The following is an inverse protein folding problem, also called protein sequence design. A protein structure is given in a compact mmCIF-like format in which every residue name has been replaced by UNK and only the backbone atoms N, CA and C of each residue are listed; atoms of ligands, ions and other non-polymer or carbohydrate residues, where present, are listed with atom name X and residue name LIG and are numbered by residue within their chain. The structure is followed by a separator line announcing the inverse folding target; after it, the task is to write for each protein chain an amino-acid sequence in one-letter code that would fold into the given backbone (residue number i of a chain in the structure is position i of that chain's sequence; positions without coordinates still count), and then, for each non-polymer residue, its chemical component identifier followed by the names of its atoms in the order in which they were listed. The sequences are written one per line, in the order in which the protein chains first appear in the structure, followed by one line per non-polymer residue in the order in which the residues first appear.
data_IF_647863053831
#
_entry.id   IF_647863053831
#
_cell.length_a   1.000
_cell.length_b   1.000
_cell.length_c   1.000
_cell.angle_alpha   90.00
_cell.angle_beta   90.00
_cell.angle_gamma   90.00
#
_symmetry.space_group_name_H-M   'P 1'
#
loop_
_entity.id
_entity.type
_entity.pdbx_description
1 polymer ?
#
# COMPACT_ATOMS: atom_id res chain seq x y z
N UNK A 1 -4.29 -18.44 -16.81
CA UNK A 1 -3.68 -17.52 -17.48
C UNK A 1 -3.35 -17.24 -18.47
N UNK A 2 -3.75 -16.23 -19.78
CA UNK A 2 -2.92 -15.67 -20.27
C UNK A 2 -1.61 -15.28 -19.91
N UNK A 3 -0.71 -15.36 -20.30
CA UNK A 3 0.77 -14.87 -20.13
C UNK A 3 0.64 -13.57 -20.86
N UNK A 4 0.34 -12.25 -20.43
CA UNK A 4 0.50 -10.89 -20.38
C UNK A 4 1.96 -10.63 -20.52
N UNK A 5 1.94 -10.40 -22.14
CA UNK A 5 3.77 -10.01 -22.47
C UNK A 5 4.21 -8.64 -21.71
N UNK A 6 5.71 -8.60 -21.21
CA UNK A 6 5.89 -7.38 -20.35
C UNK A 6 5.53 -5.90 -20.86
N UNK A 7 5.31 -6.30 -22.60
CA UNK A 7 4.80 -4.64 -23.11
C UNK A 7 3.50 -4.44 -22.94
N UNK A 8 2.41 -5.59 -23.03
CA UNK A 8 0.91 -5.23 -22.66
C UNK A 8 0.73 -4.95 -21.90
N UNK A 9 1.52 -5.65 -20.45
CA UNK A 9 1.51 -4.91 -19.11
C UNK A 9 1.47 -3.74 -19.05
N UNK A 10 2.63 -3.37 -19.26
CA UNK A 10 3.55 -1.81 -19.51
C UNK A 10 2.66 -0.40 -19.96
N UNK A 11 2.12 -1.10 -21.40
CA UNK A 11 0.80 -0.31 -21.75
C UNK A 11 -0.41 -0.10 -21.44
N UNK A 12 -1.16 -1.58 -20.75
CA UNK A 12 -1.99 -1.10 -19.78
C UNK A 12 -2.14 -0.48 -18.79
N UNK A 13 -0.80 -0.81 -17.48
CA UNK A 13 -0.31 0.10 -17.09
C UNK A 13 -0.50 1.89 -16.65
N UNK A 14 0.52 1.98 -18.01
CA UNK A 14 0.32 3.47 -18.21
C UNK A 14 -1.31 3.66 -18.79
N UNK A 15 -2.18 3.14 -19.45
CA UNK A 15 -3.51 3.48 -19.67
C UNK A 15 -4.49 3.57 -18.31
N UNK A 16 -4.30 2.76 -17.21
CA UNK A 16 -5.11 2.56 -16.07
C UNK A 16 -4.78 3.63 -15.47
N UNK A 17 -3.32 3.91 -15.05
CA UNK A 17 -2.63 5.04 -14.04
C UNK A 17 -2.96 7.00 -14.73
N UNK A 18 -3.43 6.69 -16.32
CA UNK A 18 -3.83 8.10 -16.50
C UNK A 18 -5.61 8.13 -15.99
N UNK A 19 -6.10 7.64 -16.13
CA UNK A 19 -7.66 7.67 -15.58
C UNK A 19 -7.72 6.93 -14.01
N UNK A 20 -7.16 6.50 -13.42
CA UNK A 20 -6.95 6.69 -11.94
C UNK A 20 -6.26 7.88 -11.62
N UNK A 21 -5.40 8.64 -12.07
CA UNK A 21 -4.49 10.21 -11.59
C UNK A 21 -5.22 11.13 -12.07
N UNK A 22 -6.50 11.07 -13.08
CA UNK A 22 -7.71 11.92 -13.18
C UNK A 22 -8.11 11.92 -11.93
N UNK A 23 -9.17 10.89 -11.54
CA UNK A 23 -9.87 10.94 -10.63
C UNK A 23 -9.76 11.12 -9.46
N UNK A 24 -8.24 10.86 -8.62
CA UNK A 24 -7.18 10.85 -7.53
C UNK A 24 -6.58 11.85 -6.94
N UNK A 25 -5.96 11.97 -8.19
CA UNK A 25 -4.67 13.14 -8.06
C UNK A 25 -4.62 14.29 -9.26
N UNK A 26 -5.40 15.32 -8.03
CA UNK A 26 -5.39 17.15 -8.83
C UNK A 26 -3.80 17.20 -8.33
N UNK A 27 -2.71 17.39 -9.16
CA UNK A 27 -1.64 17.49 -8.86
C UNK A 27 -1.02 18.79 -8.20
N UNK A 28 -2.16 19.63 -7.72
CA UNK A 28 -1.39 20.98 -7.28
C UNK A 28 -2.59 21.42 -5.82
N UNK A 29 -3.41 19.70 -5.53
CA UNK A 29 -4.50 20.21 -4.26
C UNK A 29 -3.75 18.90 -3.28
N UNK A 30 -2.69 18.51 -3.57
CA UNK A 30 -1.87 17.81 -2.49
C UNK A 30 -1.51 18.35 -1.49
N UNK A 31 -2.06 19.25 -0.14
CA UNK A 31 -0.85 19.58 1.16
C UNK A 31 -0.28 18.86 2.19
N UNK A 32 -1.43 17.97 2.30
CA UNK A 32 -1.65 16.89 3.44
C UNK A 32 -2.28 15.53 2.77
N UNK A 33 -1.65 14.86 4.19
CA UNK A 33 -2.83 13.30 4.14
C UNK A 33 -4.49 14.16 4.83
N UNK A 34 -5.13 13.46 4.22
CA UNK A 34 -6.72 14.36 4.75
C UNK A 34 -7.22 13.26 6.04
N UNK A 35 -7.61 14.62 6.59
CA UNK A 35 -7.94 14.02 8.53
C UNK A 35 -9.37 13.30 8.42
N UNK A 36 -10.22 13.42 7.49
CA UNK A 36 -11.68 12.64 7.96
C UNK A 36 -10.89 11.16 7.40
N UNK A 37 -10.12 10.24 6.30
CA UNK A 37 -9.91 8.88 6.28
C UNK A 37 -8.97 8.58 7.53
N UNK A 38 -8.07 9.59 7.79
CA UNK A 38 -7.29 9.32 9.34
C UNK A 38 -8.11 9.03 10.65
N UNK A 39 -9.28 9.13 10.32
CA UNK A 39 -9.53 9.77 11.73
C UNK A 39 -10.91 8.10 11.77
N UNK A 40 -11.64 8.02 10.76
CA UNK A 40 -12.25 6.54 10.25
C UNK A 40 -11.27 5.49 10.14
N UNK A 41 -9.73 5.07 9.65
CA UNK A 41 -8.96 5.01 10.28
C UNK A 41 -8.66 4.56 11.60
N UNK A 42 -8.29 5.70 12.34
CA UNK A 42 -8.28 5.43 14.04
C UNK A 42 -9.19 4.70 14.37
N UNK A 43 -10.57 4.96 14.62
CA UNK A 43 -11.79 4.52 14.53
C UNK A 43 -11.97 2.87 14.61
N UNK A 44 -11.59 2.41 13.21
CA UNK A 44 -10.98 0.84 13.21
C UNK A 44 -10.23 0.07 13.95
N UNK A 45 -9.42 0.81 14.21
CA UNK A 45 -8.03 0.37 15.25
C UNK A 45 -8.42 0.10 16.64
N UNK A 46 -9.44 1.57 17.03
CA UNK A 46 -9.99 1.27 18.18
C UNK A 46 -10.43 0.18 18.25
N UNK A 47 -11.73 -0.02 17.65
CA UNK A 47 -12.75 -0.97 17.47
C UNK A 47 -11.64 -2.57 17.75
N UNK A 48 -10.43 -2.61 16.91
CA UNK A 48 -9.91 -4.10 17.12
C UNK A 48 -9.09 -3.88 18.27
N UNK A 49 -8.56 -2.63 19.10
CA UNK A 49 -7.65 -2.68 20.38
C UNK A 49 -8.59 -3.07 21.24
N UNK A 50 -9.90 -2.49 21.22
CA UNK A 50 -10.78 -3.19 22.32
C UNK A 50 -11.69 -4.60 22.61
N UNK A 51 -11.49 -5.19 20.87
CA UNK A 51 -11.37 -6.59 21.54
C UNK A 51 -10.17 -7.13 21.84
N UNK A 52 -9.30 -6.60 22.22
CA UNK A 52 -8.00 -7.48 22.36
C UNK A 52 -6.84 -7.66 21.54
N UNK A 53 -7.10 -7.44 19.91
CA UNK A 53 -6.41 -7.33 18.69
C UNK A 53 -5.27 -6.53 18.66
N UNK A 54 -4.44 -6.52 17.69
CA UNK A 54 -3.48 -6.36 17.36
C UNK A 54 -3.23 -6.10 16.25
N UNK A 55 -3.75 -5.40 14.95
CA UNK A 55 -3.97 -5.25 13.67
C UNK A 55 -2.72 -4.87 12.90
N UNK A 56 -2.34 -5.94 11.62
CA UNK A 56 -1.23 -5.47 10.97
C UNK A 56 -1.73 -4.62 9.91
N UNK A 57 -1.06 -3.54 10.07
CA UNK A 57 -1.41 -2.75 8.66
C UNK A 57 -0.59 -2.93 7.65
N UNK A 58 -1.05 -2.73 6.72
CA UNK A 58 0.25 -3.21 5.21
C UNK A 58 0.00 -2.40 3.93
N UNK A 59 1.59 -1.98 4.18
CA UNK A 59 1.66 -0.52 3.12
C UNK A 59 1.90 -1.48 1.64
N UNK A 60 1.20 -1.76 0.73
CA UNK A 60 1.47 -2.23 -0.80
C UNK A 60 2.23 -1.53 -1.41
N UNK A 61 2.99 -1.78 -2.52
CA UNK A 61 3.88 -1.73 -3.26
C UNK A 61 3.14 -1.52 -4.46
N UNK A 62 3.88 0.16 -5.23
CA UNK A 62 3.12 -0.36 -7.01
C UNK A 62 3.79 -0.90 -7.71
N UNK A 63 3.21 -1.07 -8.80
CA UNK A 63 3.52 -1.51 -9.61
C UNK A 63 4.73 -0.58 -10.60
N UNK A 64 6.28 -1.05 -11.11
CA UNK A 64 7.87 -0.43 -11.32
C UNK A 64 6.78 0.78 -11.90
N UNK A 65 6.42 0.10 -13.55
CA UNK A 65 5.89 1.30 -14.44
C UNK A 65 4.69 2.37 -13.52
N UNK A 66 4.00 1.67 -12.94
CA UNK A 66 2.66 2.53 -11.78
C UNK A 66 3.80 3.60 -11.05
N UNK A 67 4.74 3.48 -10.45
CA UNK A 67 5.30 4.30 -9.20
C UNK A 67 6.05 5.33 -10.49
N UNK A 68 6.95 4.95 -10.96
CA UNK A 68 7.16 6.14 -12.23
C UNK A 68 6.64 6.89 -12.61
N UNK A 69 5.05 6.54 -13.10
CA UNK A 69 4.42 7.48 -13.79
C UNK A 69 3.79 8.10 -12.35
N UNK A 70 3.30 7.90 -11.08
CA UNK A 70 2.88 8.33 -9.74
C UNK A 70 3.99 9.59 -9.13
N UNK A 71 5.23 9.11 -9.78
CA UNK A 71 6.35 10.17 -8.73
C UNK A 71 6.30 11.36 -9.53
N UNK A 72 5.50 11.75 -10.37
CA UNK A 72 4.98 13.51 -11.14
C UNK A 72 4.05 14.06 -10.15
N UNK A 73 3.54 13.00 -9.23
CA UNK A 73 2.36 13.57 -8.25
C UNK A 73 2.70 13.29 -6.95
N UNK A 74 4.37 13.20 -6.42
CA UNK A 74 5.18 12.93 -5.80
C UNK A 74 4.84 11.94 -4.61
N UNK A 75 4.18 10.87 -4.75
CA UNK A 75 3.62 9.51 -4.34
C UNK A 75 4.68 9.45 -3.09
N UNK A 76 6.13 9.31 -3.37
CA UNK A 76 6.73 8.88 -2.51
C UNK A 76 7.03 9.74 -1.45
N UNK A 77 6.97 11.13 -1.79
CA UNK A 77 6.42 12.30 -0.70
C UNK A 77 5.42 12.01 0.52
N UNK A 78 3.93 12.10 -0.55
CA UNK A 78 2.88 11.01 -0.18
C UNK A 78 2.75 9.56 1.01
N UNK A 79 3.88 8.69 0.60
CA UNK A 79 3.93 7.87 1.25
C UNK A 79 4.77 8.03 2.64
N UNK A 80 5.35 8.58 2.79
CA UNK A 80 6.54 9.15 3.80
C UNK A 80 5.51 9.81 4.84
N UNK A 81 4.61 10.50 4.02
CA UNK A 81 3.50 11.10 5.31
C UNK A 81 2.62 10.39 5.48
N UNK A 82 2.19 9.36 5.06
CA UNK A 82 1.56 8.27 5.71
C UNK A 82 2.28 7.70 6.53
N UNK A 83 3.75 6.90 6.47
CA UNK A 83 4.50 6.11 7.30
C UNK A 83 4.48 7.63 8.54
N UNK A 84 4.39 8.50 8.63
CA UNK A 84 4.24 9.55 9.75
C UNK A 84 3.20 9.92 10.64
N UNK A 85 2.30 9.75 9.56
CA UNK A 85 0.70 9.73 10.33
C UNK A 85 0.80 8.43 11.19
N UNK A 86 1.34 6.90 10.34
CA UNK A 86 0.86 5.86 11.58
C UNK A 86 1.68 6.15 12.48
N UNK A 87 2.72 6.27 12.48
CA UNK A 87 3.48 6.69 14.15
C UNK A 87 3.16 7.52 14.86
N UNK A 88 2.63 8.58 13.96
CA UNK A 88 1.78 9.70 15.33
C UNK A 88 0.62 9.12 15.73
N UNK A 89 -0.17 8.40 15.44
CA UNK A 89 -1.52 7.01 15.99
C UNK A 89 -1.04 6.49 16.69
N UNK A 90 0.03 5.11 16.13
CA UNK A 90 0.61 5.03 17.70
C UNK A 90 1.19 5.32 18.61
N UNK A 91 2.10 6.65 18.79
CA UNK A 91 2.97 7.17 19.75
C UNK A 91 2.19 8.30 20.32
N UNK A 92 1.16 9.08 19.39
CA UNK A 92 0.47 10.27 20.08
C UNK A 92 -0.77 9.71 20.21
N UNK A 93 -1.60 8.51 19.69
CA UNK A 93 -3.44 8.35 20.22
C UNK A 93 -3.19 6.87 21.00
N UNK A 94 -2.21 6.49 21.08
CA UNK A 94 -1.99 5.10 21.87
C UNK A 94 -2.36 4.01 21.23
N UNK A 95 -2.63 4.25 19.75
CA UNK A 95 -3.32 3.13 19.05
C UNK A 95 -2.40 1.61 19.21
N UNK A 96 -2.20 0.34 19.26
CA UNK A 96 -1.76 -0.96 18.98
C UNK A 96 -2.01 -0.96 17.54
N UNK A 97 -0.86 -1.16 16.60
CA UNK A 97 -1.58 -1.98 15.38
C UNK A 97 0.29 -2.22 15.16
N UNK A 98 0.41 -3.18 14.35
CA UNK A 98 1.76 -3.40 13.18
C UNK A 98 1.84 -2.56 12.03
N UNK A 99 3.00 -2.77 11.69
CA UNK A 99 2.97 -1.92 10.33
C UNK A 99 4.19 -3.16 9.29
N UNK A 100 3.72 -3.12 8.50
CA UNK A 100 4.14 -4.05 7.39
C UNK A 100 4.39 -3.74 6.61
N UNK A 101 5.49 -3.00 5.75
CA UNK A 101 5.65 -1.90 4.72
C UNK A 101 6.50 -2.97 3.84
N UNK A 102 5.84 -3.01 3.14
CA UNK A 102 6.05 -3.48 1.20
C UNK A 102 6.02 -2.78 -0.04
N UNK A 103 6.30 -1.89 0.47
CA UNK A 103 6.44 -0.35 -0.96
C UNK A 103 7.42 -0.79 -1.97
N UNK A 104 8.46 -1.68 -1.34
CA UNK A 104 9.37 -1.79 -1.87
C UNK A 104 9.27 -3.57 -2.52
N UNK A 105 9.17 -4.28 -3.39
CA UNK A 105 8.81 -5.24 -3.78
C UNK A 105 9.68 -6.34 -3.33
N UNK A 106 11.34 -5.96 -3.10
CA UNK A 106 11.76 -6.77 -2.68
C UNK A 106 12.01 -7.02 -1.49
N UNK A 107 11.69 -6.49 -0.40
CA UNK A 107 11.18 -6.62 1.04
C UNK A 107 10.45 -7.89 1.11
N UNK A 108 9.58 -8.62 -0.02
CA UNK A 108 8.89 -9.50 0.10
C UNK A 108 9.14 -10.69 -0.80
N UNK A 109 10.01 -10.43 -1.70
CA UNK A 109 10.08 -11.05 -2.94
C UNK A 109 9.25 -10.86 -3.96
N UNK A 110 8.91 -10.17 -4.10
CA UNK A 110 8.07 -9.51 -5.25
C UNK A 110 8.40 -9.46 -6.88
N UNK A 111 7.24 -9.61 -7.63
CA UNK A 111 7.80 -8.93 -9.33
C UNK A 111 6.75 -8.31 -9.59
N UNK A 112 7.72 -7.35 -10.46
CA UNK A 112 7.01 -6.53 -11.07
C UNK A 112 5.88 -6.87 -12.52
N UNK A 113 5.75 -8.01 -12.48
CA UNK A 113 5.16 -8.69 -13.67
C UNK A 113 3.75 -9.09 -12.77
N UNK A 114 3.55 -9.29 -12.19
CA UNK A 114 2.46 -9.93 -10.93
C UNK A 114 1.77 -8.87 -10.47
N UNK A 115 0.82 -8.25 -11.25
CA UNK A 115 0.27 -7.16 -11.08
C UNK A 115 -0.96 -7.07 -12.06
N UNK A 116 -2.58 -7.55 -11.31
CA UNK A 116 -3.49 -7.13 -12.24
C UNK A 116 -3.46 -5.46 -12.99
N UNK A 117 -3.34 -4.00 -12.23
CA UNK A 117 -2.88 -3.11 -12.81
C UNK A 117 -1.57 -2.48 -12.03
N UNK A 118 -1.88 -1.27 -12.27
CA UNK A 118 -0.99 -0.21 -11.55
C UNK A 118 -0.50 -0.59 -9.79
N UNK A 119 -1.21 -1.07 -9.25
CA UNK A 119 -1.73 -0.90 -7.78
C UNK A 119 -2.21 -2.06 -6.91
N UNK A 120 -2.81 -3.17 -7.70
CA UNK A 120 -3.45 -4.79 -7.28
C UNK A 120 -2.29 -5.59 -7.66
N UNK A 121 -1.95 -6.52 -7.13
CA UNK A 121 -1.52 -7.19 -6.77
C UNK A 121 -1.81 -8.41 -6.87
N UNK A 122 -1.40 -9.47 -8.05
CA UNK A 122 -2.31 -10.79 -8.48
C UNK A 122 -1.59 -11.16 -6.95
N UNK A 123 -2.40 -12.87 -7.18
CA UNK A 123 -2.57 -14.24 -5.98
C UNK A 123 -0.99 -14.49 -5.79
N UNK A 124 -0.18 -14.61 -6.77
CA UNK A 124 1.58 -14.22 -6.55
C UNK A 124 2.25 -13.71 -5.77
N UNK A 125 1.93 -12.58 -6.06
CA UNK A 125 2.81 -11.21 -5.67
C UNK A 125 2.38 -11.26 -3.66
N UNK A 126 0.81 -11.39 -3.37
CA UNK A 126 0.31 -11.37 -2.31
C UNK A 126 0.50 -12.58 -1.78
N UNK A 127 0.54 -14.04 -2.85
CA UNK A 127 0.93 -15.26 -1.12
C UNK A 127 2.43 -15.21 -1.31
N UNK A 128 3.12 -14.47 -1.74
CA UNK A 128 5.05 -14.23 -1.47
C UNK A 128 4.97 -12.59 -0.38
N UNK A 129 3.80 -11.85 -0.32
CA UNK A 129 3.78 -11.14 0.54
C UNK A 129 3.30 -11.73 2.02
N UNK A 130 2.06 -12.49 2.00
CA UNK A 130 1.65 -13.71 3.00
C UNK A 130 2.74 -14.01 3.73
N UNK A 131 3.57 -14.84 3.12
CA UNK A 131 4.80 -15.57 3.85
C UNK A 131 5.69 -15.14 4.29
N UNK A 132 5.56 -13.38 3.83
CA UNK A 132 6.94 -12.79 4.36
C UNK A 132 6.25 -12.43 5.86
N UNK A 133 5.11 -11.81 5.88
CA UNK A 133 4.36 -12.06 7.04
C UNK A 133 4.37 -12.94 8.20
N UNK A 134 3.89 -14.15 7.56
CA UNK A 134 4.06 -15.18 8.61
C UNK A 134 5.76 -15.32 8.81
N UNK A 135 6.84 -15.02 7.65
CA UNK A 135 8.70 -15.56 8.53
C UNK A 135 8.47 -14.38 9.51
N UNK A 136 8.27 -13.32 9.86
CA UNK A 136 8.38 -11.70 10.12
C UNK A 136 7.56 -12.36 11.53
N UNK A 137 6.64 -13.37 11.85
CA UNK A 137 5.24 -13.62 12.98
C UNK A 137 4.50 -12.64 13.42
N UNK A 138 4.34 -11.85 12.36
CA UNK A 138 2.82 -11.06 12.28
C UNK A 138 1.64 -11.10 11.54
N UNK A 139 1.80 -12.62 11.07
CA UNK A 139 0.23 -13.68 11.30
C UNK A 139 0.72 -14.12 11.94
N UNK A 140 0.17 -14.13 12.98
CA UNK A 140 0.11 -14.84 14.31
C UNK A 140 -0.84 -16.27 13.99
N UNK A 141 -0.61 -17.28 14.41
CA UNK A 141 -1.15 -18.83 14.24
C UNK A 141 -1.69 -18.29 15.58
N UNK A 142 -3.65 -18.99 15.28
CA UNK A 142 -4.63 -19.06 16.65
C UNK A 142 -3.81 -19.83 17.69
#
# INVERSE_FOLDING_TARGET
PVATTPDLLRRQVATEMRQYTQAIFVRDDYTKVEDAPTDDFAALIRIANRHGDVPTVFLTPYQPGAQRFLDRYDIGARTREVRTLLKRLQTGRGLRFEVADFTDLANFGGSATQFYDGVHMTTVNTSAALRELGRRGLLTRP
#
